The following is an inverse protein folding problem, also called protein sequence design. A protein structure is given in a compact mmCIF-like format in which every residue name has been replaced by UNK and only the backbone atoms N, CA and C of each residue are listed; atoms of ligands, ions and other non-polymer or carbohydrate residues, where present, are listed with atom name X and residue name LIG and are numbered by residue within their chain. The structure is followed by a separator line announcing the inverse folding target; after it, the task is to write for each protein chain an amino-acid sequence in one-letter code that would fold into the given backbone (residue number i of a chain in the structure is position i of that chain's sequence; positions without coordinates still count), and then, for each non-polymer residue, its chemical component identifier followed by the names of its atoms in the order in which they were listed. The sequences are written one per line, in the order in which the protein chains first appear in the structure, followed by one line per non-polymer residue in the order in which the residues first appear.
data_IF_343992972359
#
_entry.id   IF_343992972359
#
_cell.length_a   1.000
_cell.length_b   1.000
_cell.length_c   1.000
_cell.angle_alpha   90.00
_cell.angle_beta   90.00
_cell.angle_gamma   90.00
#
_symmetry.space_group_name_H-M   'P 1'
#
loop_
_entity.id
_entity.type
_entity.pdbx_description
1 polymer ?
#
# COMPACT_ATOMS: atom_id res chain seq x y z
N UNK A 1 -2.30 -20.03 -14.74
CA UNK A 1 -2.50 -19.30 -13.91
C UNK A 1 -3.18 -19.61 -12.93
N UNK A 2 -3.43 -19.30 -11.33
CA UNK A 2 -4.53 -19.78 -10.82
C UNK A 2 -5.50 -18.60 -10.80
N UNK A 3 -6.42 -19.16 -10.64
CA UNK A 3 -7.65 -17.94 -10.93
C UNK A 3 -7.50 -17.08 -10.11
N UNK A 4 -9.23 -16.58 -9.83
CA UNK A 4 -9.38 -15.33 -8.74
C UNK A 4 -9.05 -15.65 -7.51
N UNK A 5 -8.55 -14.78 -6.43
CA UNK A 5 -8.56 -15.06 -4.95
C UNK A 5 -9.88 -15.60 -4.54
N UNK A 6 -9.54 -17.11 -3.82
CA UNK A 6 -10.74 -17.79 -2.99
C UNK A 6 -10.95 -16.86 -1.88
N UNK A 7 -12.30 -16.52 -1.16
CA UNK A 7 -12.81 -16.17 -0.37
C UNK A 7 -11.74 -16.22 1.27
N UNK A 8 -11.56 -17.55 1.35
CA UNK A 8 -10.61 -18.03 2.08
C UNK A 8 -9.01 -17.43 1.74
N UNK A 9 -8.84 -17.75 1.04
CA UNK A 9 -7.52 -17.20 0.56
C UNK A 9 -7.58 -15.43 0.72
N UNK A 10 -8.47 -14.60 0.37
CA UNK A 10 -8.51 -13.12 0.82
C UNK A 10 -8.83 -13.17 2.42
N UNK A 11 -9.45 -13.95 2.89
CA UNK A 11 -9.64 -14.07 4.54
C UNK A 11 -8.29 -13.93 5.53
N UNK A 12 -7.26 -14.69 5.26
CA UNK A 12 -6.32 -15.25 5.70
C UNK A 12 -5.35 -13.99 5.63
N UNK A 13 -4.94 -13.46 4.30
CA UNK A 13 -4.53 -12.52 3.51
C UNK A 13 -4.77 -10.85 4.01
N UNK A 14 -6.05 -10.92 4.14
CA UNK A 14 -7.09 -9.83 5.03
C UNK A 14 -6.44 -9.37 6.64
N UNK A 15 -6.46 -10.74 7.48
CA UNK A 15 -6.42 -10.99 8.50
C UNK A 15 -4.59 -10.70 8.83
N UNK A 16 -3.66 -11.07 7.94
CA UNK A 16 -2.70 -11.21 7.80
C UNK A 16 -2.11 -9.65 7.91
N UNK A 17 -2.71 -8.83 6.79
CA UNK A 17 -2.27 -7.34 6.47
C UNK A 17 -2.58 -6.75 8.27
N UNK A 18 -4.38 -6.77 8.61
CA UNK A 18 -4.47 -6.35 9.79
C UNK A 18 -3.80 -6.75 11.17
N UNK A 19 -3.27 -7.89 11.34
CA UNK A 19 -2.69 -8.05 12.30
C UNK A 19 -1.11 -7.64 12.34
N UNK A 20 -0.67 -7.34 10.67
CA UNK A 20 0.54 -6.67 10.63
C UNK A 20 0.91 -5.09 10.87
N UNK A 21 -0.46 -4.72 10.69
CA UNK A 21 -0.67 -3.19 10.53
C UNK A 21 -0.51 -2.94 12.50
N UNK A 22 -1.52 -3.86 13.22
CA UNK A 22 -1.93 -3.83 14.47
C UNK A 22 -0.31 -3.49 15.26
N UNK A 23 0.47 -4.49 14.37
CA UNK A 23 1.34 -5.04 15.48
C UNK A 23 2.80 -3.32 15.49
N UNK A 24 2.74 -3.38 14.27
CA UNK A 24 3.21 -1.99 13.02
C UNK A 24 2.60 -0.39 14.51
N UNK A 25 1.77 -0.37 14.43
CA UNK A 25 1.13 0.93 15.21
C UNK A 25 1.59 0.91 16.84
N UNK A 26 1.53 -0.87 17.24
CA UNK A 26 2.01 -1.09 18.63
C UNK A 26 3.65 -0.83 18.91
N UNK A 27 4.33 -1.06 17.87
CA UNK A 27 5.72 -0.41 17.89
C UNK A 27 5.88 0.54 17.98
N UNK A 28 5.50 1.15 17.17
CA UNK A 28 5.88 3.14 16.99
C UNK A 28 4.99 3.88 18.06
N UNK A 29 3.94 2.95 18.84
CA UNK A 29 2.91 4.31 19.70
C UNK A 29 2.10 4.82 18.95
N UNK A 30 1.41 4.46 18.18
CA UNK A 30 0.36 5.27 17.69
C UNK A 30 -1.04 4.33 17.55
N UNK A 31 -2.07 4.68 17.23
CA UNK A 31 -3.12 4.38 16.58
C UNK A 31 -3.83 4.84 15.79
N UNK A 32 -4.25 3.55 15.31
CA UNK A 32 -5.12 3.54 13.78
C UNK A 32 -6.85 4.05 14.05
N UNK A 33 -7.14 4.44 13.80
CA UNK A 33 -8.65 5.01 13.80
C UNK A 33 -9.67 4.25 12.73
N UNK A 34 -8.91 3.39 11.87
CA UNK A 34 -9.76 3.22 10.54
C UNK A 34 -8.26 1.97 9.82
N UNK A 35 -8.95 0.73 10.01
CA UNK A 35 -7.89 -0.43 9.26
C UNK A 35 -9.20 -0.93 8.76
N UNK A 36 -9.73 -0.75 7.34
CA UNK A 36 -10.34 -2.06 6.69
C UNK A 36 -9.26 -2.58 5.29
N UNK A 37 -9.84 -3.68 4.72
CA UNK A 37 -9.52 -4.04 3.82
C UNK A 37 -10.77 -5.41 3.31
N UNK A 38 -10.34 -4.53 1.75
CA UNK A 38 -11.43 -4.86 0.71
C UNK A 38 -10.73 -5.41 -0.10
N UNK A 39 -11.64 -6.83 -0.48
CA UNK A 39 -11.34 -6.92 -2.23
C UNK A 39 -12.55 -7.07 -2.89
N UNK A 40 -11.76 -6.38 -4.64
CA UNK A 40 -12.99 -6.05 -5.62
C UNK A 40 -12.35 -7.60 -6.53
N UNK A 41 -13.24 -8.18 -7.41
CA UNK A 41 -12.54 -8.78 -8.50
C UNK A 41 -12.89 -8.33 -9.31
N UNK A 42 -12.09 -8.47 -10.77
CA UNK A 42 -12.63 -8.27 -12.32
C UNK A 42 -12.12 -9.10 -12.81
N UNK A 43 -12.62 -9.69 -13.83
CA UNK A 43 -12.23 -10.81 -14.01
C UNK A 43 -11.70 -11.79 -13.97
N UNK A 44 -10.09 -11.87 -14.19
CA UNK A 44 -9.00 -12.53 -13.54
C UNK A 44 -8.08 -12.04 -12.78
N UNK A 45 -8.29 -10.51 -12.70
CA UNK A 45 -7.73 -9.95 -11.46
C UNK A 45 -8.41 -9.38 -10.60
N UNK A 46 -7.64 -9.58 -9.32
CA UNK A 46 -8.29 -9.10 -7.92
C UNK A 46 -7.34 -7.71 -7.52
N UNK A 47 -8.28 -6.73 -7.41
CA UNK A 47 -7.84 -6.00 -6.09
C UNK A 47 -7.98 -6.00 -4.91
N UNK A 48 -6.95 -5.43 -4.22
CA UNK A 48 -7.24 -5.68 -3.01
C UNK A 48 -6.76 -4.37 -2.23
N UNK A 49 -8.00 -3.93 -1.79
CA UNK A 49 -7.75 -2.04 -1.43
C UNK A 49 -7.66 -2.28 0.47
N UNK A 50 -6.82 -1.29 0.82
CA UNK A 50 -6.42 -1.24 2.39
C UNK A 50 -7.15 0.24 2.57
N UNK A 51 -7.81 0.33 3.70
CA UNK A 51 -8.12 2.07 3.34
C UNK A 51 -7.71 1.92 5.14
N UNK A 52 -7.11 3.28 5.39
CA UNK A 52 -6.04 3.77 6.54
C UNK A 52 -6.86 5.53 6.45
N UNK A 53 -6.53 6.00 7.90
CA UNK A 53 -6.66 7.01 8.09
C UNK A 53 -5.84 7.39 7.61
N UNK A 54 -5.47 8.75 7.40
CA UNK A 54 -4.71 9.49 6.94
C UNK A 54 -3.44 10.29 8.18
N UNK A 55 -4.18 10.55 8.97
CA UNK A 55 -3.72 10.99 10.33
C UNK A 55 -2.69 10.23 10.85
N UNK A 56 -2.56 9.17 11.18
CA UNK A 56 -1.95 8.01 11.44
C UNK A 56 -0.95 7.10 10.06
N UNK A 57 -1.11 7.45 8.81
CA UNK A 57 -0.79 7.07 7.52
C UNK A 57 0.92 7.56 8.03
N UNK A 58 2.09 6.15 7.30
CA UNK A 58 3.32 6.68 7.33
C UNK A 58 3.76 5.89 6.31
N UNK A 59 5.13 6.24 5.83
CA UNK A 59 5.71 5.66 4.47
C UNK A 59 5.91 4.44 4.62
N UNK A 60 6.84 4.00 6.22
CA UNK A 60 6.59 3.00 6.50
C UNK A 60 5.93 1.83 6.47
N UNK A 61 4.29 1.80 6.84
CA UNK A 61 3.41 1.36 6.86
C UNK A 61 2.86 1.40 5.54
N UNK A 62 2.98 1.91 4.17
CA UNK A 62 2.91 1.74 3.10
C UNK A 62 3.69 0.67 2.56
N UNK A 63 5.00 1.23 2.82
CA UNK A 63 5.78 -0.12 2.67
C UNK A 63 6.07 -1.66 3.66
N UNK A 64 5.43 -1.66 4.88
CA UNK A 64 4.84 -2.84 5.71
C UNK A 64 3.70 -3.61 5.03
N UNK A 65 3.05 -2.86 4.31
CA UNK A 65 1.64 -3.92 3.15
C UNK A 65 2.13 -4.03 1.92
N UNK A 66 3.06 -3.31 1.55
CA UNK A 66 3.46 -3.85 0.09
C UNK A 66 4.50 -5.49 0.35
N UNK A 67 5.26 -5.46 1.16
CA UNK A 67 6.18 -6.26 2.29
C UNK A 67 5.18 -7.85 2.23
N UNK A 68 3.95 -7.01 3.19
CA UNK A 68 3.12 -8.16 3.45
C UNK A 68 2.52 -9.24 2.15
N UNK A 69 2.38 -8.32 1.17
CA UNK A 69 1.61 -8.78 -0.46
C UNK A 69 2.78 -9.53 -1.26
N UNK A 70 3.70 -9.04 -0.93
CA UNK A 70 4.51 -9.58 -1.65
C UNK A 70 5.29 -11.11 -1.18
N UNK A 71 5.05 -11.04 0.39
CA UNK A 71 5.19 -12.60 0.89
C UNK A 71 3.84 -13.00 0.89
N UNK A 72 2.87 -12.86 0.95
CA UNK A 72 1.71 -13.72 0.83
C UNK A 72 1.48 -14.31 -0.87
N UNK A 73 1.84 -13.32 -1.51
CA UNK A 73 1.79 -13.72 -2.75
C UNK A 73 2.79 -13.49 -3.81
N UNK A 74 3.68 -13.86 -4.02
CA UNK A 74 4.86 -13.90 -4.36
C UNK A 74 4.87 -14.59 -5.81
N UNK A 75 4.34 -15.13 -5.32
CA UNK A 75 4.27 -16.47 -7.12
C UNK A 75 2.74 -15.92 -7.85
N UNK A 76 2.16 -14.76 -7.55
CA UNK A 76 0.83 -14.87 -8.00
C UNK A 76 0.72 -13.09 -7.98
N UNK A 77 1.81 -12.67 -7.68
CA UNK A 77 2.19 -10.83 -7.75
C UNK A 77 2.64 -10.64 -8.91
N UNK A 78 2.38 -9.91 -9.93
CA UNK A 78 3.00 -8.91 -10.89
C UNK A 78 3.74 -8.30 -10.35
N UNK A 79 4.99 -7.99 -10.59
CA UNK A 79 5.41 -6.78 -9.99
C UNK A 79 6.41 -6.28 -11.21
N UNK A 80 7.47 -5.15 -11.42
CA UNK A 80 7.76 -4.95 -12.25
C UNK A 80 9.24 -5.12 -11.28
N UNK A 81 10.11 -5.36 -11.87
CA UNK A 81 11.50 -5.60 -11.40
C UNK A 81 12.24 -4.40 -10.33
N UNK A 82 12.44 -3.97 -9.36
CA UNK A 82 12.87 -2.87 -9.02
C UNK A 82 14.54 -2.80 -9.11
N UNK A 83 15.48 -3.97 -9.54
CA UNK A 83 16.40 -3.85 -9.81
C UNK A 83 17.17 -2.95 -11.09
N UNK A 84 16.35 -2.10 -11.68
CA UNK A 84 16.25 -1.68 -12.88
C UNK A 84 16.54 0.06 -12.49
N UNK A 85 16.72 0.37 -11.36
CA UNK A 85 16.09 1.51 -10.88
C UNK A 85 17.73 1.96 -10.37
N UNK A 86 18.57 2.69 -10.10
CA UNK A 86 19.56 3.08 -9.77
C UNK A 86 19.67 3.60 -8.00
N UNK A 87 20.56 3.94 -7.30
CA UNK A 87 19.97 4.06 -5.84
C UNK A 87 19.29 5.42 -5.69
N UNK A 88 19.78 6.68 -6.55
CA UNK A 88 19.92 8.08 -6.58
C UNK A 88 18.27 7.97 -6.99
N UNK A 89 17.68 6.91 -7.63
CA UNK A 89 16.20 6.91 -8.21
C UNK A 89 15.32 5.86 -7.40
N UNK A 90 15.94 5.00 -6.70
CA UNK A 90 14.93 5.15 -5.68
C UNK A 90 14.46 5.95 -4.38
N UNK A 91 16.00 6.71 -4.13
CA UNK A 91 15.97 7.42 -3.35
C UNK A 91 15.04 8.95 -3.45
N UNK A 92 15.54 8.98 -4.66
CA UNK A 92 14.16 10.31 -4.85
C UNK A 92 12.52 10.08 -4.92
N UNK A 93 12.38 9.00 -5.12
CA UNK A 93 11.15 7.98 -5.04
C UNK A 93 10.43 7.77 -3.68
N UNK A 94 11.47 7.81 -2.74
CA UNK A 94 10.94 8.07 -1.10
C UNK A 94 10.99 8.99 -0.81
N UNK A 95 11.54 10.13 -1.22
CA UNK A 95 11.70 11.87 -0.74
C UNK A 95 10.19 12.33 -1.05
N UNK A 96 9.85 11.76 -2.58
CA UNK A 96 8.67 12.03 -3.26
C UNK A 96 7.17 11.45 -2.28
N UNK A 97 7.46 10.17 -2.05
CA UNK A 97 6.37 9.58 -0.78
C UNK A 97 6.47 10.56 -0.08
N UNK A 98 7.23 10.78 0.64
CA UNK A 98 7.18 11.59 2.24
C UNK A 98 6.66 13.12 1.68
N UNK A 99 6.51 13.49 1.33
CA UNK A 99 6.21 14.99 0.19
C UNK A 99 4.83 14.89 0.12
N UNK A 100 4.36 13.91 -0.59
CA UNK A 100 2.73 13.85 -1.11
C UNK A 100 2.32 13.44 0.62
N UNK A 101 2.75 12.31 1.02
CA UNK A 101 2.10 11.94 2.52
C UNK A 101 2.11 12.87 3.42
N UNK A 102 3.06 13.77 3.76
CA UNK A 102 3.13 15.14 4.55
C UNK A 102 1.90 16.13 3.87
N UNK A 103 1.52 16.27 2.85
CA UNK A 103 0.90 17.23 1.93
C UNK A 103 -0.53 16.32 2.60
N UNK A 104 -1.16 15.33 2.27
CA UNK A 104 -1.85 15.18 3.17
C UNK A 104 -2.34 15.24 4.21
N UNK A 105 -1.67 15.28 5.36
CA UNK A 105 -1.57 15.18 6.77
C UNK A 105 -1.66 17.16 7.27
N UNK A 106 -1.70 17.83 6.26
CA UNK A 106 -1.42 19.35 6.11
C UNK A 106 -2.53 19.61 5.80
N UNK A 107 -3.37 19.56 5.05
CA UNK A 107 -4.34 20.27 4.67
C UNK A 107 -5.72 19.72 5.22
N UNK A 108 -6.60 21.38 5.65
CA UNK A 108 -8.32 21.61 5.92
C UNK A 108 -9.28 20.64 5.17
N UNK A 109 -8.76 20.40 4.11
CA UNK A 109 -9.85 19.64 3.07
C UNK A 109 -8.91 18.36 2.46
N UNK A 110 -9.60 17.32 2.70
CA UNK A 110 -8.97 16.56 2.08
C UNK A 110 -8.41 16.14 0.20
N UNK A 111 -7.36 16.57 -0.18
CA UNK A 111 -7.18 16.61 -1.35
C UNK A 111 -7.47 15.27 -2.34
N UNK A 112 -8.15 15.59 -3.17
CA UNK A 112 -7.84 14.71 -4.17
C UNK A 112 -7.13 14.05 -4.88
N UNK A 113 -5.79 13.30 -4.01
CA UNK A 113 -4.70 12.75 -4.87
C UNK A 113 -5.14 11.22 -5.33
N UNK A 114 -4.88 11.07 -6.10
CA UNK A 114 -4.04 9.85 -6.60
C UNK A 114 -2.67 9.48 -6.81
N UNK A 115 -1.91 8.49 -6.65
CA UNK A 115 -0.62 8.36 -6.46
C UNK A 115 -0.93 6.95 -7.50
N UNK A 116 0.18 6.42 -8.12
CA UNK A 116 0.23 5.41 -8.94
C UNK A 116 2.03 5.08 -9.24
N UNK A 117 2.58 3.78 -9.11
CA UNK A 117 3.60 3.83 -9.58
C UNK A 117 3.37 2.42 -10.84
N UNK A 118 4.10 2.58 -11.66
CA UNK A 118 3.49 2.76 -12.99
C UNK A 118 5.54 2.82 -13.77
N UNK A 119 5.82 1.49 -14.63
CA UNK A 119 6.96 2.00 -15.07
C UNK A 119 7.93 1.89 -13.98
N UNK A 120 8.23 1.81 -12.89
CA UNK A 120 8.58 2.33 -11.45
C UNK A 120 8.74 3.02 -11.28
N UNK A 121 8.07 4.24 -11.73
CA UNK A 121 8.01 5.54 -11.45
C UNK A 121 6.78 6.08 -10.55
N UNK A 122 6.40 6.79 -9.88
CA UNK A 122 6.03 7.35 -8.91
C UNK A 122 4.87 8.33 -9.56
N UNK A 123 3.40 8.13 -9.93
CA UNK A 123 2.75 9.38 -10.99
C UNK A 123 2.17 9.79 -9.74
N UNK A 124 1.78 11.21 -9.54
CA UNK A 124 1.02 11.86 -8.52
C UNK A 124 -0.07 12.62 -9.20
N UNK A 125 -1.41 12.66 -8.77
CA UNK A 125 -2.89 13.33 -9.95
C UNK A 125 -3.40 13.73 -9.07
N UNK A 126 -3.83 15.06 -8.70
CA UNK A 126 -4.77 16.28 -7.65
C UNK A 126 -5.94 16.22 -9.16
N UNK A 127 -7.11 15.78 -8.66
CA UNK A 127 -8.78 16.02 -9.28
C UNK A 127 -9.46 17.30 -8.98
#
# INVERSE_FOLDING_TARGET
MKGPLTEEEFSAAADRIRETLEVYHLMNQREAELVEVRQTAFGELNTIAVERDVHSLSPEELYTVVAVMRSLFQQRLLTEPMEYFGEEELMAQDELIEEVMASLSNQRQQPNLYAMRENGRLMIFHK
#
